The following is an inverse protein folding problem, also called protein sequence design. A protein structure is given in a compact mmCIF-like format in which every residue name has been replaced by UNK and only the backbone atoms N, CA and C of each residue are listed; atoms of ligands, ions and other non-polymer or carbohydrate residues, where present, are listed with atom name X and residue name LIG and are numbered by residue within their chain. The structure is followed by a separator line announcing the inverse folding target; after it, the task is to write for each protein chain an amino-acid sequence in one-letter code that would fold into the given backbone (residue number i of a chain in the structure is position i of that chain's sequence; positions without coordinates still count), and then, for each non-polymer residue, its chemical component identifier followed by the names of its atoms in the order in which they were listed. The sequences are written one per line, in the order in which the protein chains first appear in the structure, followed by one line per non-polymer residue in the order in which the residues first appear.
data_IF_440311172295
#
_entry.id   IF_440311172295
#
_cell.length_a   1.000
_cell.length_b   1.000
_cell.length_c   1.000
_cell.angle_alpha   90.00
_cell.angle_beta   90.00
_cell.angle_gamma   90.00
#
_symmetry.space_group_name_H-M   'P 1'
#
loop_
_entity.id
_entity.type
_entity.pdbx_description
1 polymer ?
#
# COMPACT_ATOMS: atom_id res chain seq x y z
N UNK A 1 18.79 -3.08 18.43
CA UNK A 1 19.65 -1.95 18.60
C UNK A 1 21.09 -2.65 18.95
N UNK A 2 21.51 -4.17 18.41
CA UNK A 2 22.80 -5.26 18.91
C UNK A 2 23.01 -4.22 17.15
N UNK A 3 22.51 -3.97 16.70
CA UNK A 3 23.93 -3.63 15.45
C UNK A 3 24.11 -2.31 15.48
N UNK A 4 23.78 -1.24 15.74
CA UNK A 4 24.30 0.34 16.25
C UNK A 4 25.55 -0.05 17.14
N UNK A 5 24.81 -0.87 18.78
CA UNK A 5 26.00 -0.62 19.47
C UNK A 5 26.57 -1.30 19.78
N UNK A 6 26.86 -2.02 18.52
CA UNK A 6 28.35 -2.91 18.15
C UNK A 6 29.47 -1.91 17.69
N UNK A 7 29.11 -0.54 17.02
CA UNK A 7 29.98 0.37 16.46
C UNK A 7 29.72 1.51 16.83
N UNK A 8 28.76 1.85 17.96
CA UNK A 8 28.70 3.51 18.60
C UNK A 8 28.25 2.80 19.99
N UNK A 9 29.39 3.25 21.03
CA UNK A 9 28.59 2.62 22.33
C UNK A 9 28.23 3.83 22.97
N UNK A 10 27.26 3.44 23.72
CA UNK A 10 26.02 4.27 24.42
C UNK A 10 24.92 4.17 25.01
N UNK A 11 23.73 4.76 25.73
CA UNK A 11 22.52 4.56 26.00
C UNK A 11 21.72 4.80 24.57
N UNK A 12 20.94 4.32 24.55
CA UNK A 12 19.96 3.75 22.99
C UNK A 12 18.22 4.36 23.94
N UNK A 13 18.06 5.22 23.16
CA UNK A 13 16.69 6.11 24.01
C UNK A 13 15.62 5.36 22.67
N UNK A 14 15.04 4.50 22.44
CA UNK A 14 13.90 4.44 21.15
C UNK A 14 12.85 5.66 21.27
N UNK A 15 12.87 6.61 20.56
CA UNK A 15 12.01 8.13 20.88
C UNK A 15 10.91 7.43 18.90
N UNK A 16 9.77 6.49 19.28
CA UNK A 16 8.58 6.83 18.31
C UNK A 16 8.02 7.95 17.77
N UNK A 17 8.00 7.43 16.39
CA UNK A 17 7.42 8.44 15.37
C UNK A 17 6.12 8.92 16.12
N UNK A 18 5.88 10.25 15.72
CA UNK A 18 4.02 11.01 15.96
C UNK A 18 3.10 10.87 15.01
N UNK A 19 2.38 11.31 14.99
CA UNK A 19 1.33 11.65 13.97
C UNK A 19 0.26 12.99 14.35
N UNK A 20 0.19 13.26 13.21
CA UNK A 20 -1.26 14.38 13.74
C UNK A 20 -2.51 13.77 14.34
N UNK A 21 -2.84 13.72 14.97
CA UNK A 21 -4.29 13.35 15.43
C UNK A 21 -5.90 14.03 15.11
N UNK A 22 -5.14 15.43 15.00
CA UNK A 22 -6.39 16.39 14.36
C UNK A 22 -6.48 16.18 12.68
N UNK A 23 -5.50 15.82 11.78
CA UNK A 23 -5.53 15.73 10.52
C UNK A 23 -5.86 13.85 10.69
N UNK A 24 -5.10 12.93 11.20
CA UNK A 24 -5.63 11.71 10.98
C UNK A 24 -6.51 11.01 11.90
N UNK A 25 -7.91 11.41 11.78
CA UNK A 25 -8.63 10.88 13.14
C UNK A 25 -9.13 9.65 12.51
N UNK A 26 -9.95 9.10 13.24
CA UNK A 26 -11.45 8.00 12.89
C UNK A 26 -12.72 8.65 12.65
N UNK A 27 -12.65 9.78 13.13
CA UNK A 27 -14.23 10.26 12.56
C UNK A 27 -14.02 11.57 11.44
N UNK A 28 -14.10 10.12 10.40
CA UNK A 28 -14.02 10.56 8.80
C UNK A 28 -14.97 9.94 8.32
N UNK A 29 -15.85 10.35 7.40
CA UNK A 29 -17.03 9.76 6.24
C UNK A 29 -15.80 8.41 5.90
N UNK A 30 -16.23 7.66 5.00
CA UNK A 30 -15.83 6.67 4.20
C UNK A 30 -15.72 7.35 2.71
N UNK A 31 -15.35 6.62 1.67
CA UNK A 31 -15.20 7.48 0.55
C UNK A 31 -16.40 6.55 -0.28
N UNK A 32 -17.65 7.26 -0.63
CA UNK A 32 -18.55 6.89 -1.00
C UNK A 32 -18.17 6.07 -2.28
N UNK A 33 -17.26 5.95 -3.20
CA UNK A 33 -16.67 5.45 -4.89
C UNK A 33 -16.25 3.92 -3.70
N UNK A 34 -16.19 3.59 -2.85
CA UNK A 34 -14.93 2.43 -2.46
C UNK A 34 -16.03 2.08 -1.14
N UNK A 35 -17.70 2.36 -1.08
CA UNK A 35 -18.80 1.76 -0.40
C UNK A 35 -19.61 0.59 -1.17
N UNK A 36 -19.30 0.02 -1.82
CA UNK A 36 -20.18 -0.71 -2.56
C UNK A 36 -20.30 -2.58 -1.94
N UNK A 37 -19.77 -2.52 -1.22
CA UNK A 37 -19.44 -3.89 -0.34
C UNK A 37 -18.36 -4.55 -0.57
N UNK A 38 -17.30 -4.27 -1.42
CA UNK A 38 -16.28 -5.01 -1.56
C UNK A 38 -15.06 -4.93 -0.19
N UNK A 39 -14.69 -5.78 0.22
CA UNK A 39 -13.56 -5.71 0.92
C UNK A 39 -12.11 -4.76 0.22
N UNK A 40 -11.97 -3.52 0.87
CA UNK A 40 -11.15 -2.79 0.32
C UNK A 40 -9.62 -2.86 0.87
N UNK A 41 -8.74 -3.12 -0.07
CA UNK A 41 -6.94 -3.73 0.54
C UNK A 41 -6.45 -2.23 0.02
N UNK A 42 -6.29 -1.62 0.58
CA UNK A 42 -5.27 0.11 0.64
C UNK A 42 -4.11 -0.29 0.76
N UNK A 43 -3.29 -0.07 -0.32
CA UNK A 43 -1.80 0.24 -0.46
C UNK A 43 -1.27 1.84 -0.59
N UNK A 44 -0.44 2.35 -0.03
CA UNK A 44 -0.16 4.07 -0.24
C UNK A 44 1.05 3.84 -0.19
N UNK A 45 2.30 4.64 -0.80
CA UNK A 45 3.45 4.85 -1.12
C UNK A 45 3.93 5.19 -2.68
N UNK A 46 4.93 6.00 -2.66
CA UNK A 46 5.58 5.82 -3.76
C UNK A 46 6.03 4.87 -4.54
N UNK A 47 5.59 4.72 -6.07
CA UNK A 47 5.86 3.51 -6.84
C UNK A 47 7.17 3.22 -7.24
N UNK A 48 8.14 2.87 -5.99
CA UNK A 48 9.50 2.47 -6.43
C UNK A 48 9.58 0.99 -5.73
N UNK A 49 10.46 0.09 -6.49
CA UNK A 49 10.78 -1.37 -6.67
C UNK A 49 10.73 -1.94 -5.52
N UNK A 50 11.62 -1.22 -4.50
CA UNK A 50 11.38 -1.37 -3.37
C UNK A 50 10.92 -1.12 -1.86
N UNK A 51 9.50 -0.71 -2.34
CA UNK A 51 8.38 -0.28 -2.12
C UNK A 51 7.15 -1.69 -2.01
N UNK A 52 7.98 -3.06 -2.71
CA UNK A 52 7.08 -4.57 -2.94
C UNK A 52 5.98 -4.34 -3.46
N UNK A 53 5.43 -3.18 -4.76
CA UNK A 53 3.89 -3.05 -5.00
C UNK A 53 3.97 -4.74 -5.89
N UNK A 54 5.14 -5.43 -6.37
CA UNK A 54 4.76 -6.10 -7.86
C UNK A 54 4.78 -7.63 -6.96
N UNK A 55 4.94 -7.35 -5.50
CA UNK A 55 4.75 -9.23 -4.99
C UNK A 55 3.15 -8.70 -4.47
N UNK A 56 2.85 -7.80 -4.34
CA UNK A 56 1.35 -7.28 -3.33
C UNK A 56 0.06 -7.50 -4.40
N UNK A 57 1.09 -7.20 -5.70
CA UNK A 57 -0.09 -7.82 -7.28
C UNK A 57 -0.07 -8.73 -7.53
N UNK A 58 1.26 -9.48 -7.19
CA UNK A 58 0.65 -10.73 -7.32
C UNK A 58 0.31 -11.80 -6.47
N UNK A 59 0.45 -11.24 -5.51
CA UNK A 59 -0.42 -11.94 -4.19
C UNK A 59 -2.09 -11.79 -3.95
N UNK A 60 -2.48 -10.35 -4.52
CA UNK A 60 -3.39 -10.04 -4.74
C UNK A 60 -4.30 -10.86 -5.84
N UNK A 61 -3.53 -11.34 -6.76
CA UNK A 61 -4.00 -12.42 -8.36
C UNK A 61 -4.73 -13.39 -7.22
N UNK A 62 -3.88 -14.18 -6.28
CA UNK A 62 -4.28 -15.57 -5.40
C UNK A 62 -5.52 -15.14 -4.87
N UNK A 63 -5.63 -13.66 -4.06
CA UNK A 63 -6.56 -13.65 -3.35
C UNK A 63 -7.86 -12.86 -3.80
N UNK A 64 -7.65 -12.33 -4.82
CA UNK A 64 -8.79 -12.12 -5.92
C UNK A 64 -9.86 -13.51 -6.02
N UNK A 65 -8.71 -15.08 -6.52
CA UNK A 65 -9.39 -15.81 -6.75
C UNK A 65 -10.64 -17.01 -5.64
N UNK A 66 -9.79 -16.34 -4.55
CA UNK A 66 -10.54 -17.00 -3.50
C UNK A 66 -11.01 -16.00 -2.68
N UNK A 67 -11.54 -14.78 -2.57
CA UNK A 67 -12.13 -13.80 -1.89
C UNK A 67 -12.82 -13.05 -3.30
N UNK A 68 -13.49 -13.11 -4.10
CA UNK A 68 -14.25 -12.67 -5.61
C UNK A 68 -14.77 -11.21 -4.94
N UNK A 69 -14.91 -10.90 -3.73
CA UNK A 69 -15.35 -9.66 -3.31
C UNK A 69 -14.86 -8.74 -2.72
N UNK A 70 -13.20 -8.60 -3.27
CA UNK A 70 -12.44 -7.87 -2.94
C UNK A 70 -11.72 -6.74 -3.90
N UNK A 71 -11.31 -5.47 -3.67
CA UNK A 71 -10.40 -4.70 -4.06
C UNK A 71 -9.37 -4.25 -3.64
N UNK A 72 -8.49 -4.14 -4.65
CA UNK A 72 -6.65 -3.61 -4.24
C UNK A 72 -7.09 -1.91 -4.60
N UNK A 73 -6.59 -1.29 -3.84
CA UNK A 73 -6.26 0.37 -4.11
C UNK A 73 -4.93 0.50 -3.38
N UNK A 74 -4.34 1.53 -5.41
CA UNK A 74 -3.11 1.46 -5.00
C UNK A 74 -2.66 3.42 -4.88
N UNK A 75 -2.23 3.91 -3.86
CA UNK A 75 -2.18 5.00 -3.87
C UNK A 75 -0.71 5.54 -4.12
N UNK A 76 -0.19 6.61 -5.18
CA UNK A 76 0.83 7.29 -4.81
C UNK A 76 1.71 7.60 -6.36
N UNK A 77 2.68 8.57 -6.11
CA UNK A 77 3.01 9.35 -7.84
C UNK A 77 3.91 7.85 -8.25
N UNK A 78 3.91 7.44 -9.42
CA UNK A 78 4.99 6.74 -10.09
C UNK A 78 5.49 7.22 -11.71
N UNK A 79 6.19 7.71 -12.05
CA UNK A 79 6.66 8.37 -13.41
C UNK A 79 6.64 6.77 -14.30
N UNK A 80 7.81 6.01 -13.69
CA UNK A 80 8.40 5.03 -14.87
C UNK A 80 7.36 3.86 -14.62
N UNK A 81 7.52 3.18 -13.41
CA UNK A 81 7.18 2.43 -12.26
C UNK A 81 5.54 2.13 -12.72
N UNK A 82 4.78 3.38 -12.67
CA UNK A 82 3.35 3.04 -12.65
C UNK A 82 2.68 2.24 -13.65
N UNK A 83 3.22 2.87 -14.91
CA UNK A 83 2.46 2.23 -16.29
C UNK A 83 3.14 0.74 -16.13
N UNK A 84 4.08 0.38 -15.82
CA UNK A 84 5.01 -1.50 -15.72
C UNK A 84 3.68 -1.62 -14.92
N UNK A 85 3.60 -1.86 -13.66
CA UNK A 85 2.32 -2.34 -12.78
C UNK A 85 1.09 -2.31 -13.47
N UNK A 86 0.72 -0.97 -13.56
CA UNK A 86 -0.85 -1.15 -14.89
C UNK A 86 -0.85 -2.29 -15.73
N UNK A 87 0.40 -1.94 -16.64
CA UNK A 87 0.34 -3.15 -18.02
C UNK A 87 0.37 -4.43 -17.03
N UNK A 88 1.29 -4.98 -16.18
CA UNK A 88 1.14 -6.14 -15.01
C UNK A 88 -0.30 -6.87 -14.82
N UNK A 89 -0.97 -5.92 -14.31
CA UNK A 89 -2.31 -6.59 -14.06
C UNK A 89 -2.92 -6.30 -14.93
N UNK A 90 -3.09 -5.69 -16.57
CA UNK A 90 -4.02 -5.74 -17.46
C UNK A 90 -3.53 -6.89 -18.21
N UNK A 91 -2.43 -7.53 -18.34
CA UNK A 91 -1.63 -9.01 -19.05
C UNK A 91 -2.22 -10.06 -18.12
N UNK A 92 -1.86 -9.89 -16.75
CA UNK A 92 -2.41 -10.69 -15.97
C UNK A 92 -4.06 -10.98 -15.64
N UNK A 93 -5.15 -10.25 -16.51
CA UNK A 93 -6.37 -10.34 -16.31
C UNK A 93 -7.15 -10.13 -14.56
N UNK A 94 -5.99 -9.38 -13.93
CA UNK A 94 -5.99 -9.25 -12.80
C UNK A 94 -7.32 -7.82 -12.40
N UNK A 95 -8.62 -8.53 -11.63
CA UNK A 95 -9.86 -7.72 -11.76
C UNK A 95 -9.67 -6.70 -10.70
N UNK A 96 -10.93 -5.67 -9.96
CA UNK A 96 -10.92 -4.86 -9.20
C UNK A 96 -8.93 -4.45 -8.86
N UNK A 97 -8.34 -4.13 -8.97
CA UNK A 97 -7.20 -3.14 -9.24
C UNK A 97 -7.53 -1.87 -9.41
N UNK A 98 -7.73 -1.03 -8.60
CA UNK A 98 -7.53 0.64 -8.80
C UNK A 98 -6.73 0.97 -8.36
N UNK A 99 -6.03 2.31 -9.83
CA UNK A 99 -4.88 3.10 -9.48
C UNK A 99 -5.19 4.59 -9.00
N UNK A 100 -5.05 5.22 -7.88
CA UNK A 100 -5.73 6.61 -7.70
C UNK A 100 -4.64 7.45 -6.88
N UNK A 101 -4.68 8.44 -7.12
CA UNK A 101 -3.78 9.92 -6.90
C UNK A 101 -2.60 10.61 -8.36
N UNK A 102 -1.91 10.93 -8.49
CA UNK A 102 -1.06 11.44 -9.32
C UNK A 102 -0.27 12.60 -8.65
#
# INVERSE_FOLDING_TARGET
MEFASKYVPGEYNIIPNGIDLAHFSPDVSPIDEFCDGKLNILFVARLESRKGLNYLIKAYKQVKEEFSNSRLIIVGPGTRLRRKYERQVKRNRIEDVVFVGY
#
